data_IF_576475926991
#
_entry.id   IF_576475926991
#
_cell.length_a   1.000
_cell.length_b   1.000
_cell.length_c   1.000
_cell.angle_alpha   90.00
_cell.angle_beta   90.00
_cell.angle_gamma   90.00
#
_symmetry.space_group_name_H-M   'P 1'
#
loop_
_entity.id
_entity.type
_entity.pdbx_description
1 polymer ?
#
# COMPACT_ATOMS: atom_id res chain seq x y z
N UNK A 1 2.35 24.83 -59.76
CA UNK A 1 3.51 24.79 -59.42
C UNK A 1 4.20 23.81 -60.39
N UNK A 2 3.50 22.73 -60.74
CA UNK A 2 3.63 21.09 -61.51
C UNK A 2 4.66 21.77 -63.06
N UNK A 3 3.59 22.73 -63.52
CA UNK A 3 4.36 23.89 -64.67
C UNK A 3 5.53 24.03 -64.85
N UNK A 4 5.90 24.86 -63.85
CA UNK A 4 7.08 25.59 -64.08
C UNK A 4 8.39 24.72 -63.53
N UNK A 5 8.06 23.65 -63.01
CA UNK A 5 9.18 23.42 -62.59
C UNK A 5 9.41 22.10 -63.99
N UNK A 6 8.17 21.68 -64.65
CA UNK A 6 8.45 21.10 -65.84
C UNK A 6 9.32 21.80 -67.17
N UNK A 7 9.12 23.49 -67.13
CA UNK A 7 9.85 23.25 -67.86
C UNK A 7 10.94 23.74 -67.98
N UNK A 8 11.48 24.11 -66.54
CA UNK A 8 12.96 24.26 -65.85
C UNK A 8 13.48 22.83 -66.26
N UNK A 9 13.09 21.47 -65.87
CA UNK A 9 13.21 19.99 -66.38
C UNK A 9 13.45 20.56 -67.69
N UNK A 10 12.81 20.46 -68.40
CA UNK A 10 13.10 20.46 -70.18
C UNK A 10 13.76 21.26 -70.53
N UNK A 11 14.24 22.52 -70.44
CA UNK A 11 15.54 23.58 -70.50
C UNK A 11 16.71 23.00 -70.00
N UNK A 12 17.04 22.37 -68.97
CA UNK A 12 18.27 22.06 -68.04
C UNK A 12 18.96 20.61 -68.86
N UNK A 13 18.34 19.50 -69.27
CA UNK A 13 18.18 18.21 -70.05
C UNK A 13 18.84 18.34 -71.13
N UNK A 14 18.70 19.64 -71.53
CA UNK A 14 19.49 20.03 -73.12
C UNK A 14 20.85 21.01 -73.07
N UNK A 15 21.06 20.70 -71.74
CA UNK A 15 22.40 21.76 -71.37
C UNK A 15 23.44 20.98 -70.71
N UNK A 16 23.26 19.18 -70.93
CA UNK A 16 24.31 18.73 -70.33
C UNK A 16 24.68 19.10 -68.74
N UNK A 17 23.92 19.80 -68.16
CA UNK A 17 24.63 20.22 -66.43
C UNK A 17 23.42 18.86 -65.54
N UNK A 18 23.55 17.27 -66.20
CA UNK A 18 22.72 17.04 -65.14
C UNK A 18 23.18 16.66 -63.71
N UNK A 19 24.84 17.00 -63.59
CA UNK A 19 25.31 16.86 -62.23
C UNK A 19 25.02 17.74 -61.48
N UNK A 20 24.72 19.58 -61.82
CA UNK A 20 24.01 20.60 -60.89
C UNK A 20 22.30 20.10 -60.40
N UNK A 21 21.62 19.75 -61.50
CA UNK A 21 20.28 19.15 -61.34
C UNK A 21 20.39 18.00 -60.15
N UNK A 22 21.62 17.45 -60.09
CA UNK A 22 21.34 16.16 -58.72
C UNK A 22 21.68 16.72 -57.68
N UNK A 23 22.83 17.86 -57.79
CA UNK A 23 23.02 18.18 -56.79
C UNK A 23 21.96 19.31 -56.00
N UNK A 24 21.47 19.75 -56.37
CA UNK A 24 19.93 20.66 -56.43
C UNK A 24 18.70 19.68 -55.90
N UNK A 25 18.44 18.52 -56.44
CA UNK A 25 17.93 17.82 -55.76
C UNK A 25 18.07 17.04 -54.34
N UNK A 26 19.43 16.70 -54.21
CA UNK A 26 20.10 16.23 -53.16
C UNK A 26 19.47 17.34 -52.15
N UNK A 27 20.04 18.52 -52.42
CA UNK A 27 19.52 20.16 -51.52
C UNK A 27 18.27 19.76 -50.77
N UNK A 28 17.57 19.65 -51.79
CA UNK A 28 15.71 19.37 -51.31
C UNK A 28 15.66 18.52 -50.68
N UNK A 29 15.68 17.33 -51.13
CA UNK A 29 15.80 15.97 -50.17
C UNK A 29 16.42 16.36 -48.77
N UNK A 30 17.39 16.55 -49.00
CA UNK A 30 18.16 16.88 -47.53
C UNK A 30 17.17 18.20 -46.47
N UNK A 31 16.83 19.07 -47.05
CA UNK A 31 15.95 20.40 -46.49
C UNK A 31 14.75 19.99 -46.02
N UNK A 32 14.09 18.79 -47.02
CA UNK A 32 13.02 18.14 -46.45
C UNK A 32 12.97 16.68 -45.11
N UNK A 33 13.84 16.34 -45.59
CA UNK A 33 14.05 15.42 -44.47
C UNK A 33 14.56 15.97 -43.06
N UNK A 34 15.50 17.19 -43.27
CA UNK A 34 15.62 18.08 -42.10
C UNK A 34 14.08 18.69 -41.30
N UNK A 35 13.35 19.35 -42.05
CA UNK A 35 12.07 19.56 -41.63
C UNK A 35 11.43 18.54 -41.14
N UNK A 36 11.34 17.24 -41.38
CA UNK A 36 10.56 15.88 -40.86
C UNK A 36 11.31 15.65 -39.74
N UNK A 37 12.28 15.84 -39.60
CA UNK A 37 13.65 15.59 -38.50
C UNK A 37 13.07 16.48 -37.06
N UNK A 38 13.02 17.67 -37.50
CA UNK A 38 12.81 18.81 -36.29
C UNK A 38 11.18 18.65 -35.93
N UNK A 39 10.04 18.36 -37.21
CA UNK A 39 8.87 18.27 -36.89
C UNK A 39 8.25 16.64 -35.98
N UNK A 40 9.20 15.46 -36.15
CA UNK A 40 9.18 14.35 -35.24
C UNK A 40 9.78 15.15 -34.04
N UNK A 41 11.12 15.67 -33.93
CA UNK A 41 11.71 16.25 -32.71
C UNK A 41 10.78 16.63 -31.91
N UNK A 42 9.76 17.93 -32.33
CA UNK A 42 8.86 19.21 -31.51
C UNK A 42 7.60 18.07 -30.85
N UNK A 43 7.20 16.97 -32.08
CA UNK A 43 6.45 15.89 -31.69
C UNK A 43 6.52 15.62 -30.42
N UNK A 44 7.76 14.95 -30.74
CA UNK A 44 8.58 14.05 -29.30
C UNK A 44 8.37 14.56 -28.27
N UNK A 45 8.54 15.86 -28.03
CA UNK A 45 9.04 16.47 -26.80
C UNK A 45 8.11 17.16 -25.96
N UNK A 46 6.81 17.46 -27.30
CA UNK A 46 5.63 17.77 -26.50
C UNK A 46 4.79 16.31 -25.77
N UNK A 47 4.96 14.95 -26.28
CA UNK A 47 4.41 13.93 -25.97
C UNK A 47 5.18 13.67 -24.53
N UNK A 48 6.91 13.78 -24.99
CA UNK A 48 7.50 13.87 -23.39
C UNK A 48 6.95 14.84 -22.62
N UNK A 49 6.68 15.78 -22.83
CA UNK A 49 6.29 16.51 -21.80
C UNK A 49 5.12 16.46 -21.24
N UNK A 50 4.11 15.59 -22.29
CA UNK A 50 2.74 15.22 -21.35
C UNK A 50 2.78 14.32 -20.72
N UNK A 51 3.53 12.95 -21.21
CA UNK A 51 3.83 12.13 -20.15
C UNK A 51 4.83 12.40 -18.90
N UNK A 52 5.09 13.30 -18.62
CA UNK A 52 6.14 14.17 -17.38
C UNK A 52 4.74 14.23 -16.10
N UNK A 53 4.08 14.96 -17.06
CA UNK A 53 3.23 15.59 -16.52
C UNK A 53 2.01 14.97 -15.69
N UNK A 54 2.16 13.41 -16.70
CA UNK A 54 0.91 12.66 -16.49
C UNK A 54 1.39 11.92 -15.25
N UNK A 55 2.74 11.89 -15.06
CA UNK A 55 3.80 11.29 -14.25
C UNK A 55 3.57 11.87 -12.61
N UNK A 56 3.78 12.83 -13.32
CA UNK A 56 3.89 13.84 -11.78
C UNK A 56 2.65 13.95 -11.45
N UNK A 57 1.47 14.09 -11.82
CA UNK A 57 0.26 14.14 -11.19
C UNK A 57 0.17 12.64 -10.51
N UNK A 58 0.25 11.71 -11.10
CA UNK A 58 0.17 10.32 -10.63
C UNK A 58 0.80 10.21 -9.30
N UNK A 59 2.35 10.42 -9.48
CA UNK A 59 3.25 10.51 -8.32
C UNK A 59 2.19 11.10 -7.12
N UNK A 60 2.05 12.34 -7.23
CA UNK A 60 1.08 13.38 -6.27
C UNK A 60 -0.24 12.41 -5.32
N UNK A 61 -1.21 12.32 -6.41
CA UNK A 61 -2.15 11.20 -5.89
C UNK A 61 -1.40 9.93 -5.25
N UNK A 62 -0.56 9.25 -5.72
CA UNK A 62 0.25 8.16 -5.49
C UNK A 62 0.92 8.80 -3.78
N UNK A 63 1.21 9.81 -3.78
CA UNK A 63 1.61 10.40 -2.31
C UNK A 63 1.05 10.16 -1.46
N UNK A 64 0.04 10.81 -1.92
CA UNK A 64 -1.19 11.17 -0.72
C UNK A 64 -1.58 10.22 -0.71
N UNK A 65 -2.16 8.95 -1.09
CA UNK A 65 -2.63 7.29 -0.39
C UNK A 65 -1.52 6.99 0.02
N UNK A 66 -0.08 7.32 -0.23
CA UNK A 66 0.93 6.71 0.98
C UNK A 66 0.73 7.13 2.12
N UNK A 67 0.99 8.30 2.29
CA UNK A 67 0.69 8.77 3.84
C UNK A 67 -0.48 8.69 4.20
N UNK A 68 -1.64 8.26 4.09
CA UNK A 68 -2.83 8.07 4.25
C UNK A 68 -2.78 6.87 5.04
N UNK A 69 -2.20 5.57 4.31
CA UNK A 69 -1.54 4.38 4.40
C UNK A 69 -0.33 4.15 5.69
N UNK A 70 0.56 5.33 5.83
CA UNK A 70 1.49 5.16 6.54
C UNK A 70 1.17 5.71 7.97
N UNK A 71 0.07 6.66 7.93
CA UNK A 71 -0.63 7.16 9.36
C UNK A 71 -1.75 5.99 10.08
N UNK A 72 -2.13 5.35 9.08
CA UNK A 72 -2.98 4.25 9.27
C UNK A 72 -2.24 2.96 10.11
N UNK A 73 -1.05 2.92 8.95
CA UNK A 73 -0.04 1.83 9.70
C UNK A 73 0.44 1.77 11.19
N UNK A 74 0.69 3.25 11.31
CA UNK A 74 1.56 3.85 12.19
C UNK A 74 0.50 3.79 13.97
N UNK A 75 -0.94 3.68 13.30
CA UNK A 75 -2.14 3.57 14.41
C UNK A 75 -2.26 2.14 14.87
N UNK A 76 -2.33 1.11 13.68
CA UNK A 76 -2.66 -0.09 14.04
C UNK A 76 -1.39 -1.01 14.28
N UNK A 77 0.18 -0.38 14.36
CA UNK A 77 1.13 -0.94 14.71
C UNK A 77 1.10 -0.47 16.32
N UNK A 78 0.42 0.91 16.56
CA UNK A 78 0.14 1.10 18.18
C UNK A 78 -0.90 -0.03 18.65
N UNK A 79 -1.64 -0.10 18.05
CA UNK A 79 -3.05 -0.63 18.61
C UNK A 79 -2.13 -2.80 18.85
N UNK A 80 -1.82 -3.00 18.09
CA UNK A 80 -1.82 -4.12 17.98
C UNK A 80 -0.27 -4.69 18.99
N UNK A 81 0.66 -3.64 19.51
CA UNK A 81 1.57 -3.59 20.44
C UNK A 81 0.71 -3.80 21.88
N UNK A 82 -0.53 -2.50 22.03
CA UNK A 82 -0.59 -2.55 23.12
C UNK A 82 -1.66 -3.70 23.46
N UNK A 83 -2.06 -4.68 22.37
CA UNK A 83 -2.98 -5.94 22.16
C UNK A 83 -1.84 -7.02 22.84
N UNK A 84 -0.94 -6.80 22.67
CA UNK A 84 0.22 -7.88 23.13
C UNK A 84 0.52 -7.60 24.32
N UNK A 85 0.66 -6.15 24.85
CA UNK A 85 0.77 -5.88 26.24
C UNK A 85 -0.01 -6.27 26.93
N UNK A 86 -1.29 -6.13 26.62
CA UNK A 86 -2.64 -7.21 27.42
C UNK A 86 -2.05 -8.31 27.64
N UNK A 87 -2.54 -9.15 26.25
CA UNK A 87 -1.57 -10.77 26.42
C UNK A 87 -0.99 -10.94 27.20
N UNK A 88 0.22 -10.40 27.27
CA UNK A 88 1.74 -10.73 28.00
C UNK A 88 0.77 -10.40 29.46
N UNK A 89 0.49 -9.42 30.08
CA UNK A 89 -0.13 -8.90 31.39
C UNK A 89 -1.01 -10.54 31.24
N UNK A 90 -2.15 -10.46 31.10
CA UNK A 90 -2.85 -11.63 31.68
C UNK A 90 -2.45 -13.30 31.40
N UNK A 91 -1.45 -13.47 30.63
CA UNK A 91 -0.39 -14.85 30.58
C UNK A 91 0.41 -14.71 32.41
N UNK A 92 0.51 -13.66 32.67
CA UNK A 92 1.39 -13.21 33.89
C UNK A 92 0.93 -13.46 34.97
N UNK A 93 1.07 -14.51 36.19
CA UNK A 93 0.88 -14.36 37.12
C UNK A 93 0.34 -13.97 38.37
N UNK A 94 1.45 -12.92 38.18
CA UNK A 94 1.74 -11.69 39.32
C UNK A 94 0.83 -10.60 38.54
N UNK A 95 1.06 -10.21 37.24
CA UNK A 95 0.58 -9.32 36.48
C UNK A 95 -1.11 -9.37 36.46
N UNK A 96 -1.61 -10.67 36.23
CA UNK A 96 -2.75 -10.61 36.33
C UNK A 96 -3.81 -10.45 37.83
N UNK A 97 -2.86 -11.01 38.55
CA UNK A 97 -3.34 -10.16 40.02
C UNK A 97 -3.71 -8.53 40.31
N UNK A 98 -2.79 -7.63 39.78
CA UNK A 98 -2.62 -6.35 39.76
C UNK A 98 -3.80 -5.60 38.47
N UNK A 99 -4.15 -6.02 37.50
CA UNK A 99 -5.08 -6.02 36.76
C UNK A 99 -6.58 -6.27 37.83
N UNK A 100 -6.84 -7.38 38.06
CA UNK A 100 -8.01 -7.82 39.10
C UNK A 100 -8.56 -6.80 40.21
N UNK A 101 -7.61 -5.87 40.05
CA UNK A 101 -7.77 -4.99 41.91
C UNK A 101 -8.65 -3.51 41.06
N UNK A 102 -8.51 -3.44 39.79
CA UNK A 102 -9.49 -2.88 38.65
C UNK A 102 -10.47 -3.07 38.09
N UNK A 103 -11.68 -3.18 38.49
CA UNK A 103 -12.99 -3.75 37.74
C UNK A 103 -13.30 -3.19 36.13
N UNK A 104 -13.03 -2.22 35.94
CA UNK A 104 -12.72 -1.08 34.62
C UNK A 104 -11.36 -1.62 34.14
N UNK A 105 -10.37 -1.68 34.59
CA UNK A 105 -9.64 -2.26 33.67
C UNK A 105 -9.54 -4.01 33.63
N UNK A 106 -9.87 -4.37 34.60
CA UNK A 106 -10.21 -5.96 34.20
C UNK A 106 -11.05 -6.44 33.36
N UNK A 107 -12.55 -5.41 32.94
CA UNK A 107 -12.88 -5.78 32.03
C UNK A 107 -12.55 -5.13 30.73
N UNK A 108 -12.22 -4.20 30.84
CA UNK A 108 -11.30 -3.67 29.43
C UNK A 108 -10.50 -5.01 28.67
N UNK A 109 -9.49 -5.78 29.83
CA UNK A 109 -8.27 -6.57 29.49
C UNK A 109 -9.21 -7.68 28.89
N UNK A 110 -9.84 -8.12 29.48
CA UNK A 110 -10.80 -9.62 29.33
C UNK A 110 -11.49 -9.38 27.98
N UNK A 111 -12.08 -8.63 27.77
CA UNK A 111 -13.01 -8.06 26.81
C UNK A 111 -11.82 -8.06 25.19
N UNK A 112 -11.06 -7.23 25.41
CA UNK A 112 -10.04 -7.10 24.41
C UNK A 112 -9.33 -8.80 24.39
N UNK A 113 -9.20 -9.41 25.31
CA UNK A 113 -8.61 -10.44 25.29
C UNK A 113 -9.23 -12.13 24.40
N UNK A 114 -10.69 -11.60 24.62
CA UNK A 114 -11.59 -12.99 24.58
C UNK A 114 -12.41 -12.74 23.57
N UNK A 115 -13.21 -11.27 23.11
CA UNK A 115 -13.90 -10.84 22.50
C UNK A 115 -13.72 -9.76 21.16
N UNK A 116 -12.65 -9.01 21.39
CA UNK A 116 -11.99 -7.82 20.46
C UNK A 116 -10.69 -8.24 19.64
N UNK A 117 -10.63 -8.44 18.39
CA UNK A 117 -9.21 -8.86 17.44
C UNK A 117 -9.51 -7.48 16.08
N UNK A 118 -8.19 -7.54 16.01
CA UNK A 118 -7.86 -6.04 14.72
C UNK A 118 -8.30 -6.85 13.27
N UNK A 119 -8.94 -6.34 12.69
CA UNK A 119 -9.00 -7.28 11.14
C UNK A 119 -8.25 -6.02 10.05
N UNK A 120 -7.53 -4.99 10.23
CA UNK A 120 -7.76 -4.21 8.90
C UNK A 120 -6.77 -4.13 8.32
N UNK A 121 -6.45 -3.56 7.35
CA UNK A 121 -5.05 -3.74 6.43
C UNK A 121 -5.47 -2.31 5.85
N UNK A 122 -3.85 -1.65 5.09
CA UNK A 122 -3.98 -0.63 4.65
C UNK A 122 -4.58 -1.08 3.01
N UNK A 123 -5.10 -0.27 2.53
CA UNK A 123 -4.90 -0.57 1.10
C UNK A 123 -4.98 0.84 0.27
N UNK A 124 -3.86 0.73 -1.03
CA UNK A 124 -3.32 1.67 -1.98
C UNK A 124 -3.87 1.89 -3.22
N UNK A 125 -5.15 2.66 -3.42
CA UNK A 125 -5.73 2.44 -4.23
C UNK A 125 -5.59 2.64 -5.58
N UNK A 126 -4.60 3.94 -5.59
CA UNK A 126 -4.01 4.55 -7.20
C UNK A 126 -3.09 3.53 -7.22
N UNK A 127 -2.36 2.84 -6.71
CA UNK A 127 -1.66 1.40 -6.97
C UNK A 127 -2.09 0.43 -7.92
N UNK A 128 -3.51 -0.16 -7.52
CA UNK A 128 -4.22 -0.79 -7.36
C UNK A 128 -4.94 -0.48 -9.00
N UNK A 129 -5.38 0.64 -9.15
CA UNK A 129 -5.92 1.30 -9.97
C UNK A 129 -5.05 1.20 -11.48
N UNK A 130 -3.83 1.59 -11.17
CA UNK A 130 -2.64 1.72 -11.81
C UNK A 130 -2.54 0.05 -12.25
N UNK A 131 -2.04 -0.33 -11.83
CA UNK A 131 -2.54 -2.03 -12.22
C UNK A 131 -3.58 -2.70 -12.92
N UNK A 132 -4.45 -2.58 -12.34
CA UNK A 132 -6.02 -3.24 -13.33
C UNK A 132 -5.76 -2.19 -14.50
N UNK A 133 -5.86 -1.02 -14.55
CA UNK A 133 -5.94 -0.36 -16.08
C UNK A 133 -4.63 -0.93 -16.95
N UNK A 134 -3.89 -1.74 -16.40
CA UNK A 134 -2.56 -1.88 -17.31
C UNK A 134 -1.53 -0.40 -17.62
N UNK A 135 -1.70 0.23 -16.34
CA UNK A 135 -1.02 1.77 -16.70
C UNK A 135 0.32 1.91 -15.42
N UNK A 136 1.12 0.81 -15.04
CA UNK A 136 1.76 1.20 -14.29
C UNK A 136 2.71 1.58 -15.06
N UNK A 137 3.00 1.70 -15.81
CA UNK A 137 4.27 2.37 -16.77
C UNK A 137 4.56 3.60 -16.89
N UNK A 138 3.12 4.46 -16.21
CA UNK A 138 2.97 5.71 -15.81
C UNK A 138 4.23 6.36 -15.01
N UNK A 139 4.72 5.72 -14.51
CA UNK A 139 5.82 5.70 -13.23
C UNK A 139 6.66 5.23 -14.19
N UNK A 140 7.73 5.99 -14.10
CA UNK A 140 8.81 5.82 -14.89
C UNK A 140 10.09 5.51 -14.23
N UNK A 141 10.37 5.62 -13.08
CA UNK A 141 11.55 5.03 -11.83
C UNK A 141 10.42 3.98 -11.58
N UNK A 142 11.57 2.84 -12.22
CA UNK A 142 11.79 1.30 -11.94
C UNK A 142 11.39 0.56 -10.52
N UNK A 143 12.78 1.62 -9.51
CA UNK A 143 12.55 1.55 -7.97
C UNK A 143 11.57 1.66 -7.57
N UNK A 144 10.29 2.66 -7.89
CA UNK A 144 9.17 3.08 -7.30
C UNK A 144 8.23 1.74 -7.87
N UNK A 145 8.54 1.46 -9.18
CA UNK A 145 7.55 0.28 -9.31
C UNK A 145 7.73 -0.94 -8.74
N UNK A 146 9.02 -1.10 -8.72
CA UNK A 146 9.43 -2.55 -8.13
C UNK A 146 8.57 -2.53 -6.67
N UNK A 147 9.06 -2.00 -5.53
CA UNK A 147 8.88 -1.59 -4.27
C UNK A 147 6.98 -1.44 -3.93
N UNK A 148 6.74 -0.54 -5.11
CA UNK A 148 5.17 -0.63 -5.27
C UNK A 148 4.43 -1.93 -5.31
N UNK A 149 5.41 -2.93 -6.20
CA UNK A 149 5.04 -4.48 -6.33
C UNK A 149 4.84 -5.37 -5.25
N UNK A 150 6.41 -5.34 -4.50
CA UNK A 150 6.51 -5.71 -3.29
C UNK A 150 5.84 -5.24 -2.22
N UNK A 151 5.32 -3.75 -2.24
CA UNK A 151 4.18 -3.39 -0.74
C UNK A 151 2.86 -4.24 -1.00
N UNK A 152 2.25 -4.35 -2.32
CA UNK A 152 1.29 -4.71 -2.64
C UNK A 152 0.89 -6.74 -2.37
N UNK A 153 2.13 -7.01 -2.55
CA UNK A 153 2.44 -8.43 -1.94
C UNK A 153 2.45 -8.63 -0.99
N UNK A 154 2.79 -7.77 0.15
CA UNK A 154 3.13 -7.42 1.85
C UNK A 154 1.76 -7.15 2.52
N UNK A 155 1.21 -6.63 1.73
CA UNK A 155 -0.57 -6.22 2.12
C UNK A 155 -1.30 -7.62 1.86
N UNK A 156 -1.33 -8.32 0.65
CA UNK A 156 -1.76 -9.28 0.20
C UNK A 156 -1.75 -10.97 1.44
N UNK A 157 -0.15 -10.61 2.49
CA UNK A 157 0.23 -11.61 3.01
C UNK A 157 -0.38 -10.86 4.54
N UNK A 158 -0.43 -9.98 4.74
CA UNK A 158 -0.82 -9.29 6.21
C UNK A 158 -2.26 -9.36 6.21
N UNK A 159 -3.02 -9.42 4.65
CA UNK A 159 -4.26 -9.73 4.62
C UNK A 159 -4.75 -11.30 5.26
N UNK A 160 -4.29 -12.14 4.40
CA UNK A 160 -3.85 -13.67 4.75
C UNK A 160 -3.82 -14.29 6.02
N UNK A 161 -2.49 -13.24 6.76
CA UNK A 161 -2.29 -14.14 8.29
C UNK A 161 -3.68 -13.19 8.78
N UNK A 162 -4.46 -12.22 8.92
CA UNK A 162 -5.25 -11.45 9.48
C UNK A 162 -6.44 -12.72 9.34
N UNK A 163 -6.99 -13.04 8.33
CA UNK A 163 -7.91 -13.74 7.85
C UNK A 163 -7.58 -15.09 8.88
N UNK A 164 -6.27 -15.50 8.99
CA UNK A 164 -6.41 -16.92 9.62
C UNK A 164 -6.23 -16.96 11.18
N UNK A 165 -6.01 -15.65 11.34
CA UNK A 165 -6.23 -15.28 13.07
C UNK A 165 -7.51 -15.03 13.42
N UNK A 166 -8.19 -14.63 12.42
CA UNK A 166 -9.53 -14.89 12.37
C UNK A 166 -10.24 -16.44 13.09
N UNK A 167 -9.94 -17.06 11.76
CA UNK A 167 -10.30 -18.29 11.72
C UNK A 167 -9.96 -19.23 12.89
N UNK A 168 -8.87 -18.91 13.69
CA UNK A 168 -8.20 -19.26 14.80
C UNK A 168 -9.45 -18.75 15.88
N UNK A 169 -9.51 -17.39 15.74
CA UNK A 169 -10.76 -16.74 17.07
C UNK A 169 -12.11 -17.15 16.95
N UNK A 170 -12.48 -17.26 15.92
CA UNK A 170 -14.06 -18.16 15.55
C UNK A 170 -14.31 -19.39 16.21
N UNK A 171 -12.85 -20.10 16.18
CA UNK A 171 -13.52 -21.74 16.32
C UNK A 171 -12.59 -21.78 17.34
N UNK A 172 -12.25 -21.59 17.91
CA UNK A 172 -11.68 -21.51 19.37
C UNK A 172 -12.03 -20.86 20.54
N UNK A 173 -11.59 -19.22 20.27
CA UNK A 173 -12.25 -18.36 21.21
C UNK A 173 -13.53 -18.13 21.68
N UNK A 174 -14.24 -18.33 20.40
CA UNK A 174 -15.40 -18.36 20.08
C UNK A 174 -16.14 -19.33 21.76
N UNK A 175 -15.50 -20.58 21.30
CA UNK A 175 -16.06 -21.94 22.22
C UNK A 175 -15.48 -21.38 23.73
N UNK A 176 -14.37 -20.56 24.44
CA UNK A 176 -14.11 -20.16 26.06
C UNK A 176 -15.19 -19.58 26.36
N UNK A 177 -15.66 -17.93 25.20
CA UNK A 177 -16.40 -17.09 25.16
C UNK A 177 -17.96 -17.85 25.81
N UNK A 178 -18.08 -18.97 25.28
CA UNK A 178 -19.37 -19.64 25.76
C UNK A 178 -19.41 -20.66 26.86
N UNK A 179 -18.29 -21.52 27.02
CA UNK A 179 -18.07 -22.22 27.97
C UNK A 179 -17.71 -21.86 29.22
N UNK A 180 -16.61 -20.72 29.69
CA UNK A 180 -15.99 -20.02 30.48
C UNK A 180 -16.14 -19.02 30.92
N UNK A 181 -17.06 -18.21 30.34
CA UNK A 181 -17.09 -17.15 30.37
C UNK A 181 -18.57 -16.43 30.72
N UNK A 182 -19.29 -15.71 31.34
CA UNK A 182 -19.96 -15.13 31.51
C UNK A 182 -19.95 -13.96 30.92
N UNK A 183 -20.39 -13.99 29.64
CA UNK A 183 -20.47 -13.19 28.53
C UNK A 183 -20.88 -11.37 28.86
N UNK A 184 -21.91 -11.80 29.62
CA UNK A 184 -23.00 -10.19 29.80
C UNK A 184 -22.26 -9.17 30.62
N UNK A 185 -21.42 -9.88 31.12
CA UNK A 185 -20.30 -8.42 31.95
C UNK A 185 -19.86 -7.93 30.38
N UNK A 186 -19.01 -8.68 29.58
CA UNK A 186 -18.22 -7.90 28.66
C UNK A 186 -19.04 -7.17 27.98
N UNK A 187 -20.43 -7.71 27.07
CA UNK A 187 -21.69 -7.36 26.67
C UNK A 187 -21.74 -5.73 27.17
N UNK A 188 -22.36 -5.80 28.43
CA UNK A 188 -22.38 -4.42 29.36
C UNK A 188 -21.37 -3.35 29.18
N UNK A 189 -19.90 -3.77 28.98
CA UNK A 189 -18.82 -3.18 28.85
C UNK A 189 -19.10 -2.50 27.45
N UNK A 190 -19.38 -3.11 26.54
CA UNK A 190 -19.34 -2.66 25.15
C UNK A 190 -20.82 -1.85 24.63
N UNK A 191 -21.88 -2.30 25.76
CA UNK A 191 -23.13 -1.91 25.68
C UNK A 191 -23.35 -1.46 26.77
N UNK A 192 -23.13 0.19 27.15
CA UNK A 192 -23.78 0.23 28.37
C UNK A 192 -24.83 0.74 29.24
N UNK A 193 -25.50 1.22 28.04
CA UNK A 193 -26.92 1.28 28.02
C UNK A 193 -28.15 0.52 27.43
N UNK A 194 -27.60 -1.07 27.31
CA UNK A 194 -28.64 -2.21 27.45
C UNK A 194 -28.91 -2.84 28.55
N UNK A 195 -30.45 -2.88 28.69
CA UNK A 195 -31.01 -3.36 29.82
C UNK A 195 -31.04 -4.63 30.16
N UNK A 196 -30.12 -5.50 30.33
CA UNK A 196 -29.60 -7.02 30.74
C UNK A 196 -29.23 -6.95 32.05
N UNK A 197 -29.74 -8.13 32.35
CA UNK A 197 -29.36 -8.83 33.90
C UNK A 197 -28.50 -9.58 33.66
N UNK A 198 -27.30 -9.22 34.40
CA UNK A 198 -25.97 -9.46 34.76
C UNK A 198 -25.86 -11.22 36.24
N UNK A 199 -25.07 -12.05 35.29
CA UNK A 199 -24.81 -13.10 36.65
C UNK A 199 -23.77 -13.21 36.56
N UNK A 200 -22.96 -14.11 37.55
CA UNK A 200 -22.28 -14.06 38.83
C UNK A 200 -20.83 -13.57 37.57
N UNK A 201 -20.17 -12.59 38.80
CA UNK A 201 -18.48 -12.45 38.02
C UNK A 201 -17.85 -13.43 37.62
N UNK A 202 -17.00 -13.53 36.85
CA UNK A 202 -16.27 -14.10 36.01
C UNK A 202 -14.68 -14.06 37.21
N UNK A 203 -14.67 -15.76 37.01
CA UNK A 203 -13.41 -15.68 37.79
C UNK A 203 -12.40 -16.19 36.86
N UNK A 204 -11.45 -15.18 36.87
CA UNK A 204 -10.61 -15.02 35.79
C UNK A 204 -9.36 -15.74 35.74
N UNK A 205 -8.80 -15.57 36.74
CA UNK A 205 -7.58 -17.17 37.55
C UNK A 205 -7.96 -17.91 37.44
N UNK A 206 -8.98 -18.84 37.52
CA UNK A 206 -9.70 -20.17 37.48
C UNK A 206 -9.91 -20.39 36.00
N UNK A 207 -10.04 -19.43 35.31
CA UNK A 207 -10.65 -19.65 33.93
C UNK A 207 -9.04 -19.40 33.05
N UNK A 208 -8.09 -18.85 33.52
CA UNK A 208 -6.98 -18.57 33.09
C UNK A 208 -5.75 -19.72 33.41
N UNK A 209 -5.72 -20.42 34.32
CA UNK A 209 -5.42 -21.99 34.78
C UNK A 209 -5.74 -23.04 34.15
N UNK A 210 -7.26 -22.94 33.32
CA UNK A 210 -7.53 -24.03 31.94
C UNK A 210 -6.36 -23.93 31.04
N UNK A 211 -6.03 -25.08 31.15
CA UNK A 211 -5.27 -25.83 29.86
C UNK A 211 -5.11 -25.13 28.92
N UNK A 212 -6.52 -25.55 28.93
CA UNK A 212 -7.47 -25.13 27.45
C UNK A 212 -7.44 -23.43 26.86
N UNK A 213 -7.62 -22.53 28.07
CA UNK A 213 -7.60 -21.12 27.71
C UNK A 213 -6.23 -21.03 27.40
N UNK A 214 -5.61 -21.03 28.50
CA UNK A 214 -4.18 -20.64 28.52
C UNK A 214 -3.17 -21.18 27.25
N UNK A 215 -3.32 -21.87 27.06
CA UNK A 215 -2.48 -22.60 25.26
C UNK A 215 -3.27 -21.80 24.35
N UNK A 216 -4.66 -21.68 23.89
CA UNK A 216 -5.20 -20.59 22.89
C UNK A 216 -5.02 -19.04 23.31
N UNK A 217 -4.93 -18.85 24.65
CA UNK A 217 -4.30 -17.09 24.55
C UNK A 217 -2.56 -17.24 24.25
N UNK A 218 -1.96 -18.55 24.48
CA UNK A 218 -0.36 -18.40 23.91
C UNK A 218 -0.48 -18.78 22.65
N UNK A 219 -1.64 -18.98 21.39
CA UNK A 219 -1.33 -19.18 20.25
C UNK A 219 -2.11 -17.77 19.60
N UNK A 220 -3.04 -17.08 20.27
CA UNK A 220 -3.17 -15.83 19.80
C UNK A 220 -2.06 -14.78 20.14
N UNK A 221 -0.99 -14.92 21.52
CA UNK A 221 0.30 -14.09 21.11
C UNK A 221 0.82 -14.05 19.95
N UNK A 222 1.32 -15.49 19.88
CA UNK A 222 2.52 -15.34 18.77
C UNK A 222 1.29 -15.12 17.32
N UNK A 223 0.24 -15.44 17.11
CA UNK A 223 -0.34 -14.59 15.90
C UNK A 223 -0.15 -13.20 16.19
N UNK A 224 -0.45 -12.69 16.96
CA UNK A 224 -0.72 -11.08 17.26
C UNK A 224 0.66 -10.23 17.13
N UNK A 225 1.66 -11.33 17.40
CA UNK A 225 2.93 -10.81 17.34
C UNK A 225 3.83 -10.76 16.26
N UNK A 226 3.15 -12.09 15.04
CA UNK A 226 3.63 -11.96 14.04
C UNK A 226 2.88 -10.78 12.75
N UNK A 227 1.93 -10.72 13.43
CA UNK A 227 1.07 -9.06 12.45
C UNK A 227 1.44 -8.78 13.06
N UNK A 228 1.69 -7.94 14.07
CA UNK A 228 2.87 -6.87 14.65
C UNK A 228 3.67 -6.66 13.82
N UNK A 229 4.56 -8.00 13.06
CA UNK A 229 6.18 -7.83 12.75
C UNK A 229 5.35 -7.29 11.31
N UNK A 230 4.60 -7.82 10.24
CA UNK A 230 4.20 -7.71 8.96
C UNK A 230 3.76 -6.39 8.68
N UNK A 231 3.13 -6.12 10.26
CA UNK A 231 2.90 -4.11 10.12
C UNK A 231 3.90 -3.19 9.93
N UNK A 232 4.90 -3.47 10.64
CA UNK A 232 6.07 -3.03 11.02
C UNK A 232 6.71 -2.78 9.51
N UNK A 233 6.89 -4.36 8.80
CA UNK A 233 7.57 -3.99 7.71
C UNK A 233 7.10 -3.32 6.64
N UNK A 234 5.78 -3.52 6.58
CA UNK A 234 4.93 -2.59 5.86
C UNK A 234 5.53 -1.25 6.30
N UNK A 235 5.24 -0.89 7.24
CA UNK A 235 5.20 0.43 7.89
C UNK A 235 6.53 1.05 6.97
N UNK A 236 7.65 0.13 7.30
CA UNK A 236 8.52 0.73 6.72
C UNK A 236 9.04 1.10 5.34
N UNK A 237 8.35 -0.18 4.38
CA UNK A 237 8.13 -0.25 3.22
C UNK A 237 7.47 1.32 2.52
N UNK A 238 6.29 1.75 3.32
CA UNK A 238 5.71 2.70 2.74
C UNK A 238 6.54 4.01 3.16
N UNK A 239 7.04 4.29 3.93
CA UNK A 239 7.82 5.02 4.36
C UNK A 239 9.14 5.55 3.40
N UNK A 240 9.95 4.41 2.94
CA UNK A 240 10.95 4.44 1.91
C UNK A 240 10.56 4.58 0.30
N UNK A 241 9.09 3.74 0.23
CA UNK A 241 8.69 4.72 -1.08
C UNK A 241 8.05 6.48 -0.99
N UNK A 242 7.33 6.60 0.04
CA UNK A 242 6.88 8.06 0.24
C UNK A 242 8.68 9.31 0.17
N UNK A 243 9.75 8.82 0.58
CA UNK A 243 10.84 8.91 0.68
C UNK A 243 11.28 9.36 -1.22
N UNK A 244 11.25 7.90 -1.55
CA UNK A 244 11.75 7.85 -2.86
C UNK A 244 10.77 8.87 -3.99
N UNK A 245 9.58 8.92 -3.77
CA UNK A 245 8.47 10.07 -4.82
C UNK A 245 8.30 11.32 -4.10
N UNK A 246 9.27 11.64 -3.09
CA UNK A 246 9.39 13.03 -2.69
C UNK A 246 10.57 13.22 -3.79
N UNK A 247 12.34 12.64 -3.63
CA UNK A 247 13.20 12.75 -4.37
C UNK A 247 12.51 13.15 -5.75
N UNK A 248 11.22 12.50 -6.67
CA UNK A 248 11.58 11.92 -7.78
C UNK A 248 10.41 13.44 -8.11
N UNK A 249 9.72 14.06 -7.16
CA UNK A 249 8.89 15.17 -7.35
C UNK A 249 9.81 16.24 -7.33
N UNK A 250 10.91 16.42 -6.32
CA UNK A 250 11.95 17.55 -5.97
C UNK A 250 12.64 17.52 -6.81
N UNK A 251 12.99 16.36 -7.87
CA UNK A 251 13.79 16.67 -8.78
C UNK A 251 13.35 16.69 -10.24
N UNK A 252 12.83 17.82 -10.59
CA UNK A 252 12.39 17.76 -12.12
C UNK A 252 13.50 17.50 -13.27
N UNK A 253 14.71 17.33 -13.03
CA UNK A 253 15.72 16.66 -14.07
C UNK A 253 16.00 15.57 -13.76
N UNK A 254 15.62 14.64 -14.42
CA UNK A 254 16.05 12.99 -14.50
C UNK A 254 16.88 13.30 -15.53
N UNK A 255 18.19 13.04 -15.07
CA UNK A 255 19.34 12.37 -15.18
C UNK A 255 19.30 11.14 -16.16
N UNK A 256 18.88 11.40 -17.60
CA UNK A 256 19.39 10.40 -18.89
C UNK A 256 21.02 9.96 -18.32
N UNK A 257 21.48 9.03 -17.41
CA UNK A 257 22.68 8.55 -17.67
C UNK A 257 22.28 7.29 -18.85
N UNK A 258 23.41 7.57 -19.28
CA UNK A 258 23.71 5.99 -20.30
C UNK A 258 23.80 4.76 -20.14
#
# INVERSE_FOLDING_TARGET
>A
MIKFFRHIRQRLIRENRFSKYLLYAIGEIILVVIGILIALQINNWNEGRKERAAEKATLAILLEDLQAAENFSQEYITSEQHYLDILETILHKDSIVTVLKDETKTTAYFNKAFWDFEIQVPVINTYSDLKNAGKIAIIKNNEIRDRLSVLDANIINLERLILDRMNVHQIRIDEICVQDVNFLHLLKFKLPNYNITLGPKNDYIAIMESPKVRNLMGIKTVLTNEALGYRRNLHDEIQSIIQLINIALENPAGTMSH
#
